data_IF_196578000975
#
_entry.id   IF_196578000975
#
_cell.length_a   1.000
_cell.length_b   1.000
_cell.length_c   1.000
_cell.angle_alpha   90.00
_cell.angle_beta   90.00
_cell.angle_gamma   90.00
#
_symmetry.space_group_name_H-M   'P 1'
#
loop_
_entity.id
_entity.type
_entity.pdbx_description
1 polymer ?
#
# COMPACT_ATOMS: atom_id res chain seq x y z
N UNK A 1 -6.79 32.25 13.66
CA UNK A 1 -6.54 30.11 13.30
C UNK A 1 -5.98 30.57 11.66
N UNK A 2 -7.11 30.79 10.63
CA UNK A 2 -7.13 30.68 9.68
C UNK A 2 -5.58 31.10 8.84
N UNK A 3 -5.00 32.12 9.33
CA UNK A 3 -3.50 32.80 8.67
C UNK A 3 -2.70 31.35 9.05
N UNK A 4 -2.37 30.97 10.29
CA UNK A 4 -1.77 29.64 10.97
C UNK A 4 -2.02 28.31 10.31
N UNK A 5 -3.37 28.07 9.55
CA UNK A 5 -3.35 26.90 8.75
C UNK A 5 -3.02 27.24 7.53
N UNK A 6 -2.87 28.29 7.07
CA UNK A 6 -2.24 28.76 5.94
C UNK A 6 -0.55 28.56 5.54
N UNK A 7 0.01 28.82 6.76
CA UNK A 7 1.34 28.07 6.78
C UNK A 7 1.84 26.50 6.26
N UNK A 8 1.03 25.91 6.70
CA UNK A 8 0.93 24.68 6.49
C UNK A 8 0.93 23.76 5.32
N UNK A 9 -0.08 25.18 4.38
CA UNK A 9 -0.05 24.82 3.00
C UNK A 9 1.05 25.56 2.15
N UNK A 10 1.94 26.12 2.83
CA UNK A 10 2.85 26.96 2.04
C UNK A 10 4.27 26.17 1.81
N UNK A 11 4.44 25.01 2.73
CA UNK A 11 5.75 24.20 2.26
C UNK A 11 5.43 22.98 3.07
N UNK A 12 7.23 22.43 3.58
CA UNK A 12 7.20 21.26 3.67
C UNK A 12 6.80 21.40 5.38
N UNK A 13 5.67 20.20 5.61
CA UNK A 13 5.01 19.28 7.28
C UNK A 13 6.36 19.07 7.89
N UNK A 14 6.57 20.30 9.08
CA UNK A 14 7.88 19.52 9.41
C UNK A 14 6.82 19.60 10.84
N UNK A 15 8.04 18.73 11.79
CA UNK A 15 7.86 19.03 13.73
C UNK A 15 7.69 19.91 13.91
N UNK A 16 8.90 20.62 13.92
CA UNK A 16 9.01 22.02 14.30
C UNK A 16 8.00 23.36 13.47
N UNK A 17 7.30 23.21 12.21
CA UNK A 17 6.42 23.81 11.89
C UNK A 17 5.39 23.44 12.65
N UNK A 18 4.73 22.28 12.90
CA UNK A 18 3.74 21.35 13.64
C UNK A 18 3.33 22.36 14.84
N UNK A 19 4.89 22.34 16.13
CA UNK A 19 5.39 22.61 17.27
C UNK A 19 4.76 24.22 17.45
N UNK A 20 5.45 24.96 16.55
CA UNK A 20 5.17 26.23 16.04
C UNK A 20 3.81 26.91 15.95
N UNK A 21 3.03 25.99 15.18
CA UNK A 21 1.68 26.73 15.36
C UNK A 21 0.47 26.01 16.10
N UNK A 22 0.70 25.06 17.09
CA UNK A 22 0.17 24.20 18.24
C UNK A 22 0.68 25.63 19.41
N UNK A 23 1.75 25.89 19.53
CA UNK A 23 2.17 26.87 20.04
C UNK A 23 1.08 28.30 20.15
N UNK A 24 1.25 28.71 18.76
CA UNK A 24 0.45 29.85 18.54
C UNK A 24 -0.66 29.74 18.50
N UNK A 25 -1.58 28.37 18.16
CA UNK A 25 -3.15 28.08 19.08
C UNK A 25 -3.11 28.46 20.66
N UNK A 26 -2.42 28.16 21.38
CA UNK A 26 -2.11 28.29 22.63
C UNK A 26 -2.12 29.53 23.07
N UNK A 27 -1.27 30.42 22.48
CA UNK A 27 -1.18 31.79 22.74
C UNK A 27 -2.75 32.70 22.07
N UNK A 28 -2.96 32.07 21.47
CA UNK A 28 -4.59 33.22 20.62
C UNK A 28 -5.57 32.71 21.52
N UNK A 29 -5.64 31.39 22.44
CA UNK A 29 -6.70 31.11 23.33
C UNK A 29 -6.36 30.90 24.70
N UNK A 30 -5.34 31.63 25.00
CA UNK A 30 -4.47 31.75 26.50
C UNK A 30 -5.98 32.53 27.51
N UNK A 31 -5.76 31.52 28.37
CA UNK A 31 -6.60 31.31 29.45
C UNK A 31 -8.36 30.61 29.45
N UNK A 32 -8.55 29.99 28.33
CA UNK A 32 -9.51 29.24 27.69
C UNK A 32 -8.73 27.88 27.36
N UNK A 33 -7.71 27.12 26.93
CA UNK A 33 -7.48 26.12 26.60
C UNK A 33 -5.91 25.87 26.81
N UNK A 34 -4.82 24.77 27.36
CA UNK A 34 -3.52 24.88 27.84
C UNK A 34 -3.51 23.32 27.17
N UNK A 35 -4.01 22.87 26.14
CA UNK A 35 -4.18 21.72 25.18
C UNK A 35 -3.81 22.23 23.96
N UNK A 36 -3.49 21.80 22.59
CA UNK A 36 -3.75 21.97 21.33
C UNK A 36 -3.24 20.76 20.60
N UNK A 37 -3.93 20.36 19.57
CA UNK A 37 -3.61 19.52 18.64
C UNK A 37 -3.93 19.49 17.11
N UNK A 38 -3.33 18.82 16.40
CA UNK A 38 -4.08 18.91 15.01
C UNK A 38 -3.55 17.89 14.34
N UNK A 39 -4.54 17.21 13.40
CA UNK A 39 -4.70 15.77 12.59
C UNK A 39 -4.71 16.14 11.07
N UNK A 40 -3.87 15.91 10.07
CA UNK A 40 -4.09 15.70 9.03
C UNK A 40 -3.71 14.91 8.53
N UNK A 41 -5.04 14.55 7.49
CA UNK A 41 -5.01 13.06 7.21
C UNK A 41 -5.63 13.49 5.29
N UNK A 42 -4.64 12.39 4.39
CA UNK A 42 -4.56 12.38 2.82
C UNK A 42 -4.31 10.86 2.24
N UNK A 43 -4.12 10.83 1.15
CA UNK A 43 -3.40 9.97 0.41
C UNK A 43 -1.77 10.75 0.44
N UNK A 44 -1.01 9.46 0.35
CA UNK A 44 0.46 10.05 -0.26
C UNK A 44 0.14 8.91 -1.90
N UNK A 45 0.73 9.77 -2.85
CA UNK A 45 0.15 9.16 -4.10
C UNK A 45 1.82 8.97 -4.51
N UNK A 46 2.00 7.75 -4.83
CA UNK A 46 3.59 7.31 -5.52
C UNK A 46 3.23 6.53 -6.65
N UNK A 47 4.15 6.85 -7.73
CA UNK A 47 4.12 6.38 -8.93
C UNK A 47 5.11 5.00 -8.69
N UNK A 48 4.71 3.82 -9.18
CA UNK A 48 5.34 2.62 -9.27
C UNK A 48 5.63 1.97 -10.83
N UNK A 49 6.34 1.50 -10.83
CA UNK A 49 6.69 0.68 -11.75
C UNK A 49 5.80 -0.84 -11.84
N UNK A 50 5.15 -1.44 -13.23
CA UNK A 50 4.73 -2.24 -12.84
C UNK A 50 5.63 -3.53 -13.22
N UNK A 51 5.79 -4.61 -12.59
CA UNK A 51 6.55 -5.70 -12.86
C UNK A 51 7.16 -6.00 -13.93
N UNK A 52 5.90 -6.55 -14.90
CA UNK A 52 6.11 -6.64 -16.14
C UNK A 52 6.07 -5.77 -17.16
N UNK A 53 6.08 -5.12 -17.37
CA UNK A 53 6.30 -4.25 -17.86
C UNK A 53 6.61 -2.85 -18.17
N UNK A 54 6.65 -1.48 -19.74
CA UNK A 54 7.70 -0.47 -18.66
C UNK A 54 6.20 0.56 -18.46
N UNK A 55 5.48 0.02 -18.20
CA UNK A 55 3.96 0.61 -17.42
C UNK A 55 4.18 1.15 -15.83
N UNK A 56 4.02 2.54 -15.89
CA UNK A 56 4.04 3.51 -14.31
C UNK A 56 2.22 3.28 -14.21
N UNK A 57 1.97 3.09 -12.73
CA UNK A 57 0.84 3.09 -12.35
C UNK A 57 0.67 4.31 -11.15
N UNK A 58 -0.36 4.84 -10.40
CA UNK A 58 -0.34 5.47 -9.37
C UNK A 58 -0.64 4.66 -7.97
N UNK A 59 -0.47 4.68 -7.16
CA UNK A 59 -0.57 4.24 -6.01
C UNK A 59 -0.50 4.93 -4.68
N UNK A 60 -1.53 4.97 -4.10
CA UNK A 60 -2.11 5.71 -2.65
C UNK A 60 -1.84 5.24 -1.41
N UNK A 61 -1.42 5.93 -1.01
CA UNK A 61 -0.88 4.97 0.82
C UNK A 61 -1.44 6.30 1.52
N UNK A 62 -2.53 5.65 2.60
CA UNK A 62 -3.17 6.45 3.25
C UNK A 62 -2.57 6.80 4.31
N UNK A 63 -2.49 8.50 4.60
CA UNK A 63 -1.36 8.80 5.91
C UNK A 63 -2.11 9.47 6.55
N UNK A 64 -1.55 9.57 7.91
CA UNK A 64 -2.19 10.21 9.20
C UNK A 64 -1.17 11.16 9.84
N UNK A 65 -1.06 12.08 10.02
CA UNK A 65 -0.09 12.86 11.15
C UNK A 65 -0.86 13.97 11.97
N UNK A 66 -0.57 13.34 13.07
CA UNK A 66 -0.97 14.27 14.06
C UNK A 66 0.02 14.87 14.79
N UNK A 67 -0.50 16.08 15.51
CA UNK A 67 0.72 16.56 16.53
C UNK A 67 -0.28 16.97 18.02
N UNK A 68 0.36 17.34 18.85
CA UNK A 68 -0.31 17.41 20.29
C UNK A 68 0.72 18.29 20.86
N UNK A 69 0.44 19.09 21.43
CA UNK A 69 1.01 20.27 22.61
C UNK A 69 0.36 19.81 24.00
N UNK A 70 1.26 19.36 24.93
CA UNK A 70 0.38 19.36 26.21
C UNK A 70 1.48 19.78 27.28
N UNK A 71 2.31 18.87 28.25
CA UNK A 71 2.79 18.98 28.92
C UNK A 71 4.15 18.74 27.84
N UNK A 72 4.34 17.88 27.29
CA UNK A 72 4.74 17.71 25.97
C UNK A 72 4.46 17.75 24.58
N UNK A 73 5.76 18.22 23.74
CA UNK A 73 5.09 17.96 22.46
C UNK A 73 5.66 16.50 22.06
N UNK A 74 4.19 16.19 20.71
CA UNK A 74 4.27 14.69 20.38
C UNK A 74 3.67 15.01 19.37
N UNK A 75 4.62 14.12 17.89
CA UNK A 75 4.02 13.65 16.88
C UNK A 75 4.12 12.21 16.72
N UNK A 76 2.89 11.90 15.63
CA UNK A 76 2.48 10.67 15.02
C UNK A 76 2.42 10.56 14.21
N UNK A 77 3.09 9.79 13.25
CA UNK A 77 2.89 9.41 12.02
C UNK A 77 2.54 8.29 11.42
N UNK A 78 0.85 8.14 11.19
CA UNK A 78 0.44 6.66 10.35
C UNK A 78 0.72 6.57 9.12
N UNK A 79 1.33 5.14 8.32
CA UNK A 79 0.86 4.84 6.83
C UNK A 79 0.56 3.83 6.58
N UNK A 80 -1.02 4.05 6.21
CA UNK A 80 -1.40 2.38 5.64
C UNK A 80 -0.79 1.87 4.87
N UNK A 81 0.04 0.55 4.45
CA UNK A 81 0.40 0.33 3.46
C UNK A 81 -0.47 -0.75 2.93
N UNK A 82 -0.81 -1.06 1.87
CA UNK A 82 -2.04 -1.50 1.77
C UNK A 82 -1.10 -2.68 0.74
N UNK A 83 -1.78 -4.31 1.26
CA UNK A 83 -0.73 -5.64 0.64
C UNK A 83 -1.96 -6.42 0.33
N UNK A 84 -1.48 -7.52 -0.38
CA UNK A 84 -2.29 -8.26 -0.91
C UNK A 84 -1.36 -9.76 -0.50
N UNK A 85 -2.69 -10.58 0.02
CA UNK A 85 -2.38 -11.90 0.74
C UNK A 85 -2.36 -13.23 -0.07
N UNK A 86 -2.07 -14.19 -0.21
CA UNK A 86 -2.42 -15.35 -1.29
C UNK A 86 -2.94 -16.30 0.24
N UNK A 87 -4.13 -16.35 -0.11
CA UNK A 87 -4.70 -17.41 1.04
C UNK A 87 -3.99 -18.85 0.99
N UNK A 88 -3.16 -19.51 1.96
CA UNK A 88 -2.66 -20.73 1.53
C UNK A 88 -3.20 -22.05 0.93
N UNK A 89 -4.58 -22.06 0.92
CA UNK A 89 -5.46 -23.27 0.43
C UNK A 89 -5.84 -22.92 -0.65
N UNK A 90 -5.71 -21.12 -1.23
CA UNK A 90 -5.84 -20.70 -2.66
C UNK A 90 -4.61 -21.12 -3.38
N UNK A 91 -3.47 -21.25 -2.74
CA UNK A 91 -2.29 -21.55 -3.01
C UNK A 91 -1.82 -23.21 -3.36
N UNK A 92 -2.43 -23.55 -3.03
CA UNK A 92 -2.28 -25.20 -2.70
C UNK A 92 -3.39 -26.03 -3.79
N UNK A 93 -4.86 -25.39 -3.68
CA UNK A 93 -5.69 -25.56 -5.03
C UNK A 93 -5.11 -25.19 -6.18
N UNK A 94 -4.92 -23.95 -6.95
CA UNK A 94 -3.84 -23.46 -7.54
C UNK A 94 -3.30 -24.30 -8.38
N UNK A 95 -2.00 -24.68 -7.37
CA UNK A 95 -0.99 -25.76 -8.06
C UNK A 95 -1.61 -26.79 -8.42
N UNK A 96 -2.52 -27.67 -7.34
CA UNK A 96 -3.17 -29.20 -7.57
C UNK A 96 -3.93 -28.99 -9.13
N UNK A 97 -4.73 -27.88 -9.13
CA UNK A 97 -5.37 -28.10 -10.60
C UNK A 97 -4.31 -27.90 -11.62
N UNK A 98 -3.67 -26.50 -11.74
CA UNK A 98 -2.35 -26.68 -12.55
C UNK A 98 -1.36 -28.10 -12.81
N UNK A 99 -1.18 -28.81 -11.53
CA UNK A 99 -0.42 -30.23 -11.98
C UNK A 99 -1.71 -31.08 -12.55
N UNK A 100 -3.08 -31.48 -12.02
CA UNK A 100 -3.44 -32.17 -13.23
C UNK A 100 -3.80 -31.62 -14.69
N UNK A 101 -4.13 -30.09 -15.07
CA UNK A 101 -4.05 -29.99 -15.96
C UNK A 101 -2.51 -30.06 -16.81
N UNK A 102 -1.17 -30.48 -16.22
CA UNK A 102 -0.31 -30.51 -16.78
C UNK A 102 -0.18 -31.96 -17.60
N UNK A 103 -0.90 -32.91 -16.19
CA UNK A 103 -0.74 -34.29 -16.50
C UNK A 103 -1.47 -34.73 -17.68
N UNK A 104 -2.66 -34.07 -18.13
CA UNK A 104 -3.54 -34.08 -18.83
C UNK A 104 -3.19 -33.57 -20.37
N UNK A 105 -2.92 -32.37 -20.31
CA UNK A 105 -1.90 -31.89 -21.75
C UNK A 105 -0.81 -32.52 -22.35
N UNK A 106 0.44 -32.92 -21.58
CA UNK A 106 0.95 -34.10 -21.60
C UNK A 106 1.17 -35.25 -21.64
N UNK A 107 0.44 -35.87 -21.17
CA UNK A 107 0.45 -37.17 -20.56
C UNK A 107 1.37 -38.52 -20.55
N UNK A 108 1.46 -39.09 -21.33
CA UNK A 108 2.46 -39.95 -21.22
C UNK A 108 3.88 -39.38 -21.91
N UNK A 109 3.77 -38.32 -22.37
CA UNK A 109 5.51 -37.49 -22.54
C UNK A 109 6.21 -36.77 -21.84
N UNK A 110 5.35 -36.82 -20.70
CA UNK A 110 6.10 -36.24 -19.01
C UNK A 110 7.84 -36.29 -19.30
N UNK A 111 8.26 -37.43 -19.55
CA UNK A 111 9.60 -37.84 -19.58
C UNK A 111 10.32 -37.10 -20.51
N UNK A 112 9.74 -36.95 -21.48
CA UNK A 112 10.38 -36.42 -22.51
C UNK A 112 10.33 -35.11 -23.08
N UNK A 113 9.84 -34.00 -21.94
CA UNK A 113 9.48 -32.91 -22.36
C UNK A 113 10.72 -31.92 -22.69
N UNK A 114 10.59 -30.81 -23.82
CA UNK A 114 11.93 -30.05 -23.47
C UNK A 114 11.45 -29.04 -22.37
N UNK A 115 12.71 -28.20 -22.06
CA UNK A 115 12.31 -27.36 -20.65
C UNK A 115 12.19 -26.12 -21.47
N UNK A 116 11.92 -25.81 -22.61
CA UNK A 116 11.21 -24.90 -23.55
C UNK A 116 9.62 -24.83 -23.73
N UNK A 117 9.46 -25.99 -23.50
CA UNK A 117 7.82 -26.12 -23.79
C UNK A 117 7.18 -26.26 -22.46
N UNK A 118 7.87 -26.76 -21.58
CA UNK A 118 7.34 -26.76 -19.72
C UNK A 118 7.13 -24.71 -19.98
N UNK A 119 8.24 -24.25 -20.28
CA UNK A 119 8.19 -22.96 -19.72
C UNK A 119 7.17 -21.83 -20.26
N UNK A 120 6.77 -22.15 -21.85
CA UNK A 120 6.29 -21.75 -22.82
C UNK A 120 4.29 -22.39 -22.34
N UNK A 121 4.22 -23.81 -21.90
CA UNK A 121 2.91 -24.04 -20.93
C UNK A 121 2.77 -23.19 -19.36
N UNK A 122 4.15 -23.04 -18.65
CA UNK A 122 3.65 -22.55 -17.22
C UNK A 122 3.35 -21.01 -17.61
N UNK A 123 3.78 -19.99 -18.67
CA UNK A 123 3.66 -19.27 -19.07
C UNK A 123 1.88 -18.72 -19.63
N UNK A 124 1.61 -19.52 -19.99
CA UNK A 124 -0.07 -19.79 -20.80
C UNK A 124 -0.96 -20.24 -20.36
N UNK A 125 -0.40 -21.60 -19.37
CA UNK A 125 -1.73 -22.42 -18.54
C UNK A 125 -1.62 -22.25 -16.99
N UNK A 126 0.32 -22.30 -16.62
CA UNK A 126 0.49 -22.58 -15.47
C UNK A 126 -0.23 -21.90 -13.97
N UNK A 127 -1.10 -21.14 -14.54
CA UNK A 127 -1.88 -20.35 -13.56
C UNK A 127 -3.68 -20.53 -13.72
N UNK A 128 -4.44 -21.26 -13.08
CA UNK A 128 -5.55 -21.31 -13.65
C UNK A 128 -6.20 -20.75 -13.15
N UNK A 129 -7.17 -19.95 -13.89
CA UNK A 129 -8.10 -19.27 -13.02
C UNK A 129 -9.09 -19.55 -11.87
N UNK A 130 -8.14 -19.35 -10.71
CA UNK A 130 -9.90 -19.72 -9.21
C UNK A 130 -10.46 -18.65 -9.14
N UNK A 131 -11.55 -18.94 -8.51
CA UNK A 131 -12.95 -17.43 -7.84
C UNK A 131 -11.49 -16.72 -6.96
N UNK A 132 -10.29 -17.00 -6.36
CA UNK A 132 -9.81 -17.24 -5.43
C UNK A 132 -8.26 -16.47 -6.05
N UNK A 133 -7.82 -16.48 -6.97
CA UNK A 133 -6.59 -16.16 -7.87
C UNK A 133 -7.21 -14.91 -8.57
N UNK A 134 -8.29 -15.09 -9.05
CA UNK A 134 -8.08 -13.33 -10.56
C UNK A 134 -8.44 -12.36 -9.27
N UNK A 135 -8.88 -12.58 -7.58
CA UNK A 135 -8.73 -11.10 -6.96
C UNK A 135 -7.37 -10.75 -6.81
N UNK A 136 -6.25 -11.49 -6.59
CA UNK A 136 -4.55 -11.23 -6.69
C UNK A 136 -4.00 -10.94 -7.51
N UNK A 137 -5.25 -11.01 -9.06
CA UNK A 137 -3.70 -10.21 -10.07
C UNK A 137 -4.95 -8.78 -10.58
N UNK A 138 -5.32 -8.23 -9.71
CA UNK A 138 -6.34 -7.00 -10.33
C UNK A 138 -5.67 -5.57 -9.65
N UNK A 139 -3.86 -5.98 -9.48
CA UNK A 139 -2.84 -4.99 -8.89
C UNK A 139 -1.88 -4.71 -9.58
#
# INVERSE_FOLDING_TARGET
LYLLLDELTQGEITPALLQHVLKAFLVSHQGRSDEASIEISGDLLLSRKSLNSNHSGWKAYPLTLSAELRQSFTVTLKVGIPYSSTCPASAALSRHVAGLQFSKDFGNRIDRLPAAEIADWLVEKGMPATPHSQRSWAW
#
